data_IF_623363697499
#
_entry.id   IF_623363697499
#
_cell.length_a   1.000
_cell.length_b   1.000
_cell.length_c   1.000
_cell.angle_alpha   90.00
_cell.angle_beta   90.00
_cell.angle_gamma   90.00
#
_symmetry.space_group_name_H-M   'P 1'
#
loop_
_entity.id
_entity.type
_entity.pdbx_description
1 polymer ?
#
# COMPACT_ATOMS: atom_id res chain seq x y z
N UNK A 1 1.12 -27.12 -6.42
CA UNK A 1 1.80 -26.58 -6.80
C UNK A 1 0.90 -25.42 -7.98
N UNK A 2 1.04 -24.52 -6.73
CA UNK A 2 -0.67 -23.39 -7.40
C UNK A 2 0.13 -21.60 -8.26
N UNK A 3 0.93 -22.07 -9.40
CA UNK A 3 2.38 -21.22 -9.69
C UNK A 3 0.91 -20.20 -10.91
N UNK A 4 -0.28 -20.77 -11.55
CA UNK A 4 -0.92 -20.35 -12.48
C UNK A 4 -2.30 -19.66 -11.58
N UNK A 5 -2.19 -19.31 -9.66
CA UNK A 5 -3.15 -19.04 -9.17
C UNK A 5 -2.93 -17.41 -9.08
N UNK A 6 -4.57 -16.89 -9.81
CA UNK A 6 -4.47 -15.18 -10.19
C UNK A 6 -5.48 -14.75 -8.80
N UNK A 7 -5.97 -15.53 -7.97
CA UNK A 7 -6.84 -15.26 -7.15
C UNK A 7 -6.88 -16.00 -5.86
N UNK A 8 -6.02 -16.08 -4.46
CA UNK A 8 -6.67 -16.13 -3.71
C UNK A 8 -7.90 -15.38 -2.72
N UNK A 9 -8.73 -15.76 -2.33
CA UNK A 9 -9.93 -15.50 -1.47
C UNK A 9 -9.76 -16.24 0.02
N UNK A 10 -9.48 -15.87 1.04
CA UNK A 10 -9.56 -16.24 2.54
C UNK A 10 -10.19 -15.31 3.22
N UNK A 11 -11.09 -14.58 2.89
CA UNK A 11 -11.83 -14.04 3.57
C UNK A 11 -12.78 -14.89 4.65
N UNK A 12 -13.07 -14.07 6.00
CA UNK A 12 -14.12 -14.60 6.74
C UNK A 12 -14.15 -16.36 7.08
N UNK A 13 -12.26 -16.53 6.78
CA UNK A 13 -12.45 -17.88 7.21
C UNK A 13 -11.78 -18.15 8.42
N UNK A 14 -12.01 -19.39 9.38
CA UNK A 14 -11.69 -19.55 10.37
C UNK A 14 -10.26 -20.15 10.26
N UNK A 15 -9.36 -19.95 9.57
CA UNK A 15 -7.69 -20.16 9.34
C UNK A 15 -7.28 -19.92 10.96
N UNK A 16 -7.07 -20.91 11.61
CA UNK A 16 -6.04 -20.97 12.93
C UNK A 16 -4.76 -20.87 12.62
N UNK A 17 -3.92 -20.58 11.67
CA UNK A 17 -2.95 -20.27 11.24
C UNK A 17 -2.72 -19.95 9.97
N UNK A 18 -1.96 -18.54 9.26
CA UNK A 18 -1.67 -17.89 7.96
C UNK A 18 -1.22 -19.48 7.36
N UNK A 19 -2.22 -19.46 6.23
CA UNK A 19 -1.67 -21.04 5.13
C UNK A 19 -0.45 -21.16 5.21
N UNK A 20 0.69 -22.00 5.01
CA UNK A 20 1.79 -22.45 4.34
C UNK A 20 2.18 -22.19 3.22
N UNK A 21 1.41 -21.76 2.16
CA UNK A 21 1.40 -21.47 0.81
C UNK A 21 1.50 -19.97 1.02
N UNK A 22 1.16 -19.58 1.82
CA UNK A 22 1.49 -18.00 2.12
C UNK A 22 2.85 -17.68 3.03
N UNK A 23 3.62 -18.91 3.41
CA UNK A 23 4.55 -18.90 4.19
C UNK A 23 5.46 -18.67 2.96
N UNK A 24 6.18 -17.95 2.81
CA UNK A 24 7.33 -18.15 2.01
C UNK A 24 8.85 -18.14 2.89
N UNK A 25 9.59 -19.06 2.37
CA UNK A 25 10.68 -19.27 3.35
C UNK A 25 11.61 -17.80 3.26
N UNK A 26 11.73 -17.40 4.61
CA UNK A 26 12.55 -16.15 4.28
C UNK A 26 13.96 -16.61 4.68
N UNK A 27 14.57 -16.99 3.57
CA UNK A 27 16.50 -17.93 3.75
C UNK A 27 17.36 -16.25 4.15
N UNK A 28 18.40 -16.24 5.11
CA UNK A 28 18.46 -15.29 5.61
C UNK A 28 19.56 -14.44 4.90
N UNK A 29 19.30 -14.21 3.74
CA UNK A 29 19.99 -13.20 2.84
C UNK A 29 19.23 -11.71 2.55
N UNK A 30 19.75 -11.03 3.28
CA UNK A 30 19.16 -9.07 3.91
C UNK A 30 19.13 -8.98 2.61
N UNK A 31 19.37 -8.68 1.41
CA UNK A 31 19.83 -7.70 0.25
C UNK A 31 19.59 -7.83 -1.54
N UNK A 32 18.97 -8.78 -1.69
CA UNK A 32 18.68 -9.16 -3.23
C UNK A 32 17.08 -9.54 -3.37
N UNK A 33 16.39 -8.56 -3.77
CA UNK A 33 15.17 -8.78 -4.35
C UNK A 33 14.73 -8.98 -5.76
N UNK A 34 15.51 -8.92 -6.36
CA UNK A 34 15.56 -8.91 -7.95
C UNK A 34 15.76 -11.17 -8.00
N UNK A 35 16.64 -11.14 -7.05
CA UNK A 35 16.44 -13.48 -7.46
C UNK A 35 15.77 -13.78 -6.74
N UNK A 36 14.70 -12.95 -5.73
CA UNK A 36 13.82 -13.69 -5.25
C UNK A 36 12.41 -13.99 -5.76
N UNK A 37 12.23 -13.53 -7.61
CA UNK A 37 10.80 -13.45 -8.10
C UNK A 37 10.66 -14.74 -9.07
N UNK A 38 9.87 -14.94 -8.64
CA UNK A 38 9.04 -16.91 -8.48
C UNK A 38 9.38 -17.84 -8.10
N UNK A 39 10.16 -17.62 -6.51
CA UNK A 39 10.40 -18.45 -5.92
C UNK A 39 9.46 -19.43 -5.03
N UNK A 40 8.17 -18.32 -5.06
CA UNK A 40 6.87 -18.50 -4.55
C UNK A 40 6.24 -19.33 -5.12
N UNK A 41 5.34 -20.31 -4.65
CA UNK A 41 4.24 -21.18 -5.30
C UNK A 41 2.94 -20.22 -5.66
N UNK A 42 3.45 -18.90 -5.48
CA UNK A 42 2.17 -18.26 -6.10
C UNK A 42 2.26 -16.80 -6.91
N UNK A 43 3.84 -17.35 -7.75
CA UNK A 43 4.04 -16.36 -8.78
C UNK A 43 3.26 -15.23 -9.29
N UNK A 44 1.52 -16.04 -9.80
CA UNK A 44 0.98 -15.50 -10.48
C UNK A 44 0.14 -14.92 -9.93
N UNK A 45 0.14 -14.42 -8.30
CA UNK A 45 -0.94 -14.25 -8.11
C UNK A 45 -1.50 -12.64 -7.80
N UNK A 46 -2.87 -12.24 -8.67
CA UNK A 46 -2.58 -10.61 -8.50
C UNK A 46 -3.89 -10.31 -7.70
N UNK A 47 -4.39 -11.03 -6.90
CA UNK A 47 -5.20 -10.38 -5.46
C UNK A 47 -5.54 -11.32 -3.91
N UNK A 48 -5.23 -11.17 -3.63
CA UNK A 48 -4.82 -12.09 -2.23
C UNK A 48 -6.41 -10.71 -0.96
N UNK A 49 -7.14 -11.61 -0.45
CA UNK A 49 -8.00 -11.15 -0.06
C UNK A 49 -8.15 -12.18 1.58
N UNK A 50 -7.87 -10.73 2.33
CA UNK A 50 -7.89 -11.61 4.09
C UNK A 50 -8.60 -11.43 4.56
N UNK A 51 -9.47 -10.01 4.35
CA UNK A 51 -10.52 -9.45 5.15
C UNK A 51 -11.09 -10.07 6.47
N UNK A 52 -11.09 -9.80 7.39
CA UNK A 52 -12.00 -10.21 8.53
C UNK A 52 -11.35 -11.45 8.85
N UNK A 53 -10.31 -11.43 8.96
CA UNK A 53 -9.47 -12.31 9.78
C UNK A 53 -8.59 -11.95 11.01
N UNK A 54 -9.13 -11.55 11.98
CA UNK A 54 -8.70 -11.54 13.37
C UNK A 54 -7.79 -12.27 14.30
N UNK A 55 -7.37 -13.59 13.48
CA UNK A 55 -6.32 -13.85 14.18
C UNK A 55 -5.23 -13.43 13.06
N UNK A 56 -4.57 -12.96 12.40
CA UNK A 56 -3.89 -12.06 11.40
C UNK A 56 -3.10 -10.99 12.29
N UNK A 57 -2.60 -11.01 13.09
CA UNK A 57 -1.79 -9.84 13.56
C UNK A 57 -0.06 -9.07 13.07
N UNK A 58 0.30 -10.22 12.38
CA UNK A 58 1.21 -9.90 11.37
C UNK A 58 1.15 -10.50 10.02
N UNK A 59 1.40 -9.79 9.22
CA UNK A 59 1.58 -10.76 7.69
C UNK A 59 3.30 -10.83 7.91
N UNK A 60 3.69 -12.33 8.45
CA UNK A 60 4.95 -12.93 8.34
C UNK A 60 5.53 -13.56 7.01
N UNK A 61 4.76 -12.76 5.82
CA UNK A 61 4.80 -13.00 4.47
C UNK A 61 5.99 -12.03 4.01
N UNK A 62 6.54 -12.57 3.54
CA UNK A 62 7.66 -11.34 2.98
C UNK A 62 6.84 -11.01 1.03
N UNK A 63 5.24 -10.70 1.43
CA UNK A 63 4.66 -9.90 0.61
C UNK A 63 5.21 -9.28 -0.29
N UNK A 64 6.00 -8.40 -0.41
CA UNK A 64 7.04 -7.60 -1.09
C UNK A 64 7.45 -8.63 -2.64
N UNK A 65 8.02 -9.92 -2.02
CA UNK A 65 8.25 -10.91 -3.51
C UNK A 65 6.71 -11.27 -4.22
N UNK A 66 5.81 -10.48 -4.10
CA UNK A 66 4.61 -11.24 -4.71
C UNK A 66 4.59 -9.86 -5.80
N UNK A 67 5.43 -9.96 -6.97
CA UNK A 67 5.88 -8.77 -7.88
C UNK A 67 4.14 -8.06 -9.03
N UNK A 68 2.95 -9.63 -8.91
CA UNK A 68 2.43 -9.59 -9.86
C UNK A 68 1.08 -9.16 -8.84
N UNK A 69 1.09 -9.31 -7.75
CA UNK A 69 0.41 -8.46 -6.72
C UNK A 69 -0.54 -7.21 -7.29
N UNK A 70 -1.59 -7.40 -7.33
CA UNK A 70 -2.40 -5.84 -7.59
C UNK A 70 -3.54 -5.64 -6.86
N UNK A 71 -4.05 -6.38 -6.08
CA UNK A 71 -5.01 -5.96 -4.91
C UNK A 71 -4.82 -6.87 -3.70
N UNK A 72 -4.30 -6.30 -2.52
CA UNK A 72 -4.29 -6.65 -1.35
C UNK A 72 -5.57 -6.31 0.04
N UNK A 73 -6.27 -6.85 0.06
CA UNK A 73 -7.92 -6.31 0.88
C UNK A 73 -7.23 -7.04 2.56
N UNK A 74 -7.43 -6.31 3.11
CA UNK A 74 -7.04 -6.94 4.81
C UNK A 74 -8.20 -5.75 5.78
N UNK A 75 -9.43 -5.73 5.17
CA UNK A 75 -10.41 -5.04 5.67
C UNK A 75 -10.80 -5.58 7.08
N UNK A 76 -11.19 -4.74 8.28
CA UNK A 76 -11.33 -5.57 9.51
C UNK A 76 -10.60 -6.53 10.21
N UNK A 77 -9.19 -6.73 9.62
CA UNK A 77 -8.07 -7.60 10.26
C UNK A 77 -8.24 -6.96 11.63
N UNK A 78 -8.57 -6.83 12.85
CA UNK A 78 -8.62 -5.67 13.59
C UNK A 78 -7.70 -6.15 14.56
N UNK A 79 -6.60 -7.33 14.52
CA UNK A 79 -5.45 -8.03 15.38
C UNK A 79 -4.61 -7.64 14.87
N UNK A 80 -4.57 -7.10 13.21
CA UNK A 80 -3.46 -6.67 12.46
C UNK A 80 -2.33 -5.46 13.16
N UNK A 81 -1.55 -5.67 13.34
CA UNK A 81 -0.63 -4.69 14.17
C UNK A 81 0.36 -4.26 13.34
N UNK A 82 1.00 -4.82 12.60
CA UNK A 82 1.84 -4.12 11.32
C UNK A 82 1.96 -4.57 10.13
N UNK A 83 2.07 -4.04 8.87
CA UNK A 83 2.10 -3.86 7.80
C UNK A 83 3.53 -3.89 7.01
N UNK A 84 4.17 -5.08 6.12
CA UNK A 84 5.19 -5.48 5.75
C UNK A 84 5.41 -4.74 4.67
N UNK A 85 7.01 -4.41 4.21
CA UNK A 85 7.27 -4.28 2.75
C UNK A 85 6.28 -4.34 1.87
N UNK A 86 5.23 -3.62 0.95
CA UNK A 86 4.29 -4.00 0.15
C UNK A 86 5.13 -4.60 -1.23
N UNK A 87 4.39 -5.17 -1.52
CA UNK A 87 4.75 -6.00 -3.39
C UNK A 87 4.81 -4.66 -4.16
N UNK A 88 6.07 -4.13 -5.13
CA UNK A 88 6.72 -2.72 -5.91
C UNK A 88 5.07 -2.27 -6.80
N UNK A 89 4.29 -3.96 -7.35
CA UNK A 89 3.26 -3.53 -7.93
C UNK A 89 1.96 -3.26 -7.90
N UNK A 90 2.03 -2.98 -6.73
CA UNK A 90 0.58 -3.32 -5.99
C UNK A 90 -0.61 -2.05 -6.32
N UNK A 91 -1.67 -2.01 -7.07
CA UNK A 91 -2.39 -1.14 -7.16
C UNK A 91 -3.65 -0.53 -5.93
N UNK A 92 -3.87 -1.56 -5.31
CA UNK A 92 -4.71 -1.30 -4.05
C UNK A 92 -4.37 -2.24 -2.96
N UNK A 93 -4.32 -1.21 -1.86
CA UNK A 93 -4.41 -1.64 -0.49
C UNK A 93 -5.79 -1.37 0.01
N UNK A 94 -6.50 -2.33 1.03
CA UNK A 94 -7.33 -1.89 1.88
C UNK A 94 -7.53 -2.38 3.36
N UNK A 95 -6.81 -1.64 4.05
CA UNK A 95 -7.17 -1.93 5.12
C UNK A 95 -7.71 -1.52 6.07
N UNK A 96 -8.96 -0.98 5.71
CA UNK A 96 -9.48 -0.28 6.32
C UNK A 96 -10.52 -1.21 7.71
N UNK A 97 -10.88 -0.40 8.92
CA UNK A 97 -10.89 -0.84 10.17
C UNK A 97 -10.06 -1.92 10.70
N UNK A 98 -9.20 -1.71 10.38
CA UNK A 98 -7.82 -2.27 11.06
C UNK A 98 -6.87 -1.78 12.42
N UNK A 99 -8.07 -1.97 13.65
CA UNK A 99 -8.35 -1.13 14.71
C UNK A 99 -7.03 -1.40 15.84
N UNK A 100 -6.08 -2.16 15.29
CA UNK A 100 -4.78 -2.70 16.40
C UNK A 100 -3.57 -2.15 15.31
N UNK A 101 -3.87 -1.42 13.90
CA UNK A 101 -2.67 -1.72 12.88
C UNK A 101 -1.79 0.00 13.57
N UNK A 102 -0.51 -0.31 14.03
CA UNK A 102 0.18 0.15 14.54
C UNK A 102 1.34 1.09 13.75
N UNK A 103 1.60 0.14 12.95
CA UNK A 103 2.99 0.25 12.00
C UNK A 103 3.14 -0.26 10.70
N UNK A 104 3.68 0.65 9.36
CA UNK A 104 3.72 0.28 8.16
C UNK A 104 5.05 0.34 8.21
N UNK A 105 5.94 -0.42 6.89
CA UNK A 105 7.04 -0.61 6.56
C UNK A 105 7.59 0.90 6.10
N UNK A 106 8.85 1.25 6.59
CA UNK A 106 9.41 2.47 5.42
C UNK A 106 10.39 1.77 5.25
N UNK A 107 10.64 1.97 3.62
CA UNK A 107 9.66 2.61 3.04
C UNK A 107 8.46 1.67 2.86
N UNK A 108 6.86 1.88 2.55
CA UNK A 108 5.92 1.58 2.48
C UNK A 108 6.52 0.35 1.06
N UNK A 109 6.45 1.10 0.28
CA UNK A 109 6.74 -0.20 -1.13
C UNK A 109 7.73 0.32 -1.85
N UNK A 110 8.20 -0.44 -2.87
CA UNK A 110 9.34 0.35 -3.94
C UNK A 110 8.81 0.31 -4.54
N UNK A 111 8.81 2.18 -5.39
CA UNK A 111 8.35 2.73 -6.21
C UNK A 111 9.56 2.45 -7.64
N UNK A 112 8.81 1.62 -8.40
CA UNK A 112 9.54 1.21 -9.52
C UNK A 112 9.24 2.33 -10.97
N UNK A 113 9.97 2.64 -11.09
CA UNK A 113 9.43 3.54 -12.24
C UNK A 113 8.64 3.43 -13.38
N UNK A 114 8.51 2.26 -14.05
CA UNK A 114 8.14 1.77 -14.79
C UNK A 114 6.50 1.16 -14.81
N UNK A 115 5.63 1.41 -14.13
CA UNK A 115 4.26 0.91 -14.11
C UNK A 115 3.56 2.17 -13.81
N UNK A 116 2.69 2.51 -14.73
CA UNK A 116 1.52 3.53 -14.96
C UNK A 116 0.13 3.24 -14.06
N UNK A 117 0.61 2.71 -12.68
CA UNK A 117 -0.69 2.10 -12.03
C UNK A 117 -1.38 2.99 -11.25
N UNK A 118 -2.21 3.06 -11.29
CA UNK A 118 -3.48 3.58 -10.35
C UNK A 118 -2.51 3.20 -8.80
N UNK A 119 -3.08 4.02 -7.52
CA UNK A 119 -2.27 3.19 -6.63
C UNK A 119 -3.32 3.88 -5.32
N UNK A 120 -4.17 3.38 -4.73
CA UNK A 120 -5.67 3.42 -3.79
C UNK A 120 -4.90 2.70 -2.34
N UNK A 121 -4.32 3.19 -1.64
CA UNK A 121 -4.15 2.62 -0.09
C UNK A 121 -5.20 3.11 1.24
N UNK A 122 -5.53 2.70 1.67
CA UNK A 122 -6.64 2.53 2.47
C UNK A 122 -6.67 2.13 3.87
N UNK A 123 -6.39 3.63 4.67
CA UNK A 123 -6.41 3.05 6.20
C UNK A 123 -7.15 3.48 6.69
N UNK A 124 -8.75 4.01 6.82
CA UNK A 124 -9.72 4.45 7.36
C UNK A 124 -10.06 3.36 8.49
N UNK A 125 -10.25 4.33 9.79
CA UNK A 125 -11.03 3.54 10.87
C UNK A 125 -9.74 3.09 11.62
N UNK A 126 -7.99 2.92 10.71
CA UNK A 126 -7.08 2.54 11.67
C UNK A 126 -6.30 3.58 12.39
N UNK A 127 -7.11 3.80 13.96
CA UNK A 127 -6.96 4.92 14.43
C UNK A 127 -5.78 4.68 15.18
N UNK A 128 -4.92 3.43 15.92
CA UNK A 128 -3.64 3.06 16.13
C UNK A 128 -2.40 3.46 15.67
N UNK A 129 -2.55 4.07 14.08
CA UNK A 129 -1.51 4.59 13.62
C UNK A 129 -0.33 5.25 14.07
N UNK A 130 0.76 4.85 14.35
CA UNK A 130 1.61 5.40 14.74
C UNK A 130 2.23 6.62 14.32
N UNK A 131 2.99 7.63 14.60
CA UNK A 131 3.05 9.18 13.69
C UNK A 131 4.70 9.12 12.60
N UNK A 132 5.51 7.79 13.09
CA UNK A 132 5.94 7.37 12.20
C UNK A 132 5.57 6.50 10.93
N UNK A 133 4.11 6.05 11.09
CA UNK A 133 3.68 5.23 10.17
C UNK A 133 3.17 6.18 9.49
N UNK A 134 1.91 7.10 9.81
CA UNK A 134 1.50 8.27 9.12
C UNK A 134 2.37 8.98 8.13
N UNK A 135 3.36 9.17 8.80
CA UNK A 135 5.12 10.04 8.02
C UNK A 135 5.46 8.92 6.59
N UNK A 136 5.21 7.98 6.80
CA UNK A 136 6.00 6.83 5.86
C UNK A 136 4.83 6.76 4.74
N UNK A 137 3.33 6.81 5.08
CA UNK A 137 2.40 6.93 3.99
C UNK A 137 2.43 7.85 3.79
N UNK A 138 2.22 9.21 4.17
CA UNK A 138 2.37 10.37 3.50
C UNK A 138 3.60 10.67 2.35
N UNK A 139 4.30 9.99 3.13
CA UNK A 139 6.03 10.22 2.02
C UNK A 139 5.60 9.29 0.78
N UNK A 140 4.77 7.94 1.25
CA UNK A 140 5.02 7.53 -0.29
C UNK A 140 4.08 8.10 -1.31
N UNK A 141 2.33 8.71 -0.36
CA UNK A 141 1.41 9.67 -1.45
C UNK A 141 2.39 10.77 -2.23
N UNK A 142 3.22 11.55 -1.67
CA UNK A 142 4.53 12.51 -1.88
C UNK A 142 4.86 12.21 -3.02
N UNK A 143 5.54 11.00 -3.02
CA UNK A 143 6.59 10.58 -3.99
C UNK A 143 6.03 9.99 -5.26
N UNK A 144 4.88 9.50 -5.32
CA UNK A 144 4.09 8.58 -6.00
C UNK A 144 3.42 9.90 -6.82
N UNK A 145 2.89 10.81 -6.43
CA UNK A 145 1.97 12.28 -6.91
C UNK A 145 3.47 12.96 -7.76
N UNK A 146 4.57 13.15 -7.30
CA UNK A 146 5.83 13.84 -8.13
C UNK A 146 5.87 13.01 -9.07
N UNK A 147 5.65 11.75 -8.90
CA UNK A 147 5.89 10.72 -10.37
C UNK A 147 4.96 11.27 -11.24
N UNK A 148 4.03 10.86 -10.72
CA UNK A 148 2.65 11.30 -11.07
C UNK A 148 2.51 12.42 -12.13
N UNK A 149 2.93 13.36 -11.48
CA UNK A 149 3.08 15.43 -11.93
C UNK A 149 4.25 15.10 -13.13
N UNK A 150 5.71 14.60 -13.07
CA UNK A 150 6.61 14.79 -14.08
C UNK A 150 5.95 13.90 -15.12
N UNK A 151 5.37 12.74 -14.86
CA UNK A 151 4.60 11.90 -16.25
C UNK A 151 3.25 13.15 -16.96
N UNK A 152 2.80 13.31 -16.19
CA UNK A 152 1.71 14.89 -17.04
C UNK A 152 2.55 15.46 -17.53
N UNK A 153 3.18 16.23 -17.15
CA UNK A 153 4.04 17.23 -17.88
C UNK A 153 4.63 16.72 -19.24
N UNK A 154 5.67 15.28 -19.15
CA UNK A 154 5.82 14.20 -20.43
C UNK A 154 4.75 14.18 -21.36
N UNK A 155 3.68 13.58 -21.11
CA UNK A 155 2.65 12.79 -21.81
C UNK A 155 1.72 14.19 -22.47
N UNK A 156 1.89 15.11 -21.78
CA UNK A 156 0.89 16.49 -22.41
C UNK A 156 -0.60 16.46 -22.05
N UNK A 157 -0.55 15.40 -20.70
CA UNK A 157 -1.96 14.83 -20.78
C UNK A 157 -2.81 15.54 -19.40
N UNK A 158 -3.60 15.74 -19.02
CA UNK A 158 -4.16 15.91 -17.61
C UNK A 158 -5.17 14.73 -17.21
N UNK A 159 -4.36 14.02 -16.58
CA UNK A 159 -4.86 12.30 -16.17
C UNK A 159 -5.68 12.61 -14.67
N UNK A 160 -6.55 11.38 -14.89
CA UNK A 160 -6.74 11.44 -13.22
C UNK A 160 -6.37 11.08 -12.22
N UNK A 161 -5.78 11.43 -11.00
CA UNK A 161 -5.02 11.89 -9.56
C UNK A 161 -4.84 9.83 -9.70
N UNK A 162 -3.60 9.23 -9.99
CA UNK A 162 -3.44 7.84 -9.64
C UNK A 162 -2.96 7.42 -8.60
N UNK A 163 -3.18 8.54 -7.58
CA UNK A 163 -2.67 8.01 -6.14
C UNK A 163 -4.40 8.90 -5.41
N UNK A 164 -4.59 7.97 -4.56
CA UNK A 164 -5.35 7.73 -3.36
C UNK A 164 -4.93 7.23 -2.48
N UNK A 165 -4.49 7.82 -1.07
CA UNK A 165 -4.44 7.44 0.07
C UNK A 165 -5.57 8.39 0.90
N UNK A 166 -5.55 7.15 2.60
CA UNK A 166 -6.57 7.97 3.44
C UNK A 166 -5.71 7.07 4.75
N UNK A 167 -5.79 7.88 5.81
CA UNK A 167 -5.43 7.10 7.26
C UNK A 167 -5.91 8.40 8.35
N UNK A 168 -6.31 8.03 9.33
CA UNK A 168 -6.93 8.73 10.52
C UNK A 168 -5.90 10.13 10.83
N UNK A 169 -6.58 11.42 10.65
CA UNK A 169 -5.83 12.32 11.17
C UNK A 169 -6.59 14.01 11.22
N UNK A 170 -6.17 14.93 11.50
CA UNK A 170 -6.90 16.06 11.25
C UNK A 170 -5.85 16.97 11.18
N UNK A 171 -4.64 16.63 10.29
CA UNK A 171 -3.72 17.83 10.29
C UNK A 171 -3.39 17.67 8.72
N UNK A 172 -3.42 18.90 8.05
CA UNK A 172 -3.06 18.77 6.66
C UNK A 172 -1.05 18.59 6.53
N UNK A 173 -0.85 17.38 5.87
CA UNK A 173 0.69 17.31 6.05
C UNK A 173 1.28 18.44 5.50
N UNK A 174 2.86 18.72 5.72
CA UNK A 174 3.52 19.56 5.49
C UNK A 174 3.75 19.55 4.64
N UNK A 175 3.57 19.27 3.33
CA UNK A 175 4.12 19.23 1.83
C UNK A 175 3.50 20.38 1.08
N UNK A 176 2.15 20.13 1.52
CA UNK A 176 1.16 21.59 0.61
C UNK A 176 1.30 22.26 0.99
N UNK A 177 1.35 23.39 0.21
CA UNK A 177 1.83 24.64 0.30
C UNK A 177 0.99 26.07 0.37
N UNK A 178 -0.66 25.02 0.26
CA UNK A 178 -1.34 25.73 0.21
C UNK A 178 -2.03 25.48 1.55
N UNK A 179 -2.39 25.87 2.57
CA UNK A 179 -3.34 25.17 3.39
C UNK A 179 -4.14 26.06 3.95
N UNK A 180 -5.64 26.50 4.63
CA UNK A 180 -6.54 27.27 5.28
C UNK A 180 -6.89 26.19 6.18
N UNK A 181 -7.75 27.41 7.13
CA UNK A 181 -8.96 26.90 8.30
C UNK A 181 -10.53 26.98 8.20
N UNK A 182 -11.10 25.98 7.58
CA UNK A 182 -12.22 26.18 7.07
C UNK A 182 -12.87 25.24 6.00
N UNK A 183 -13.54 25.40 5.72
CA UNK A 183 -14.54 24.41 4.47
C UNK A 183 -14.24 24.76 3.18
N UNK A 184 -13.38 25.81 2.84
CA UNK A 184 -12.75 26.48 1.11
C UNK A 184 -11.55 26.85 1.09
N UNK A 185 -10.71 26.28 0.04
CA UNK A 185 -9.36 26.76 -0.42
C UNK A 185 -9.59 27.82 -1.36
N UNK A 186 -8.97 28.82 -1.54
CA UNK A 186 -8.66 29.68 -2.33
C UNK A 186 -7.40 30.17 -3.08
N UNK A 187 -7.31 29.24 -3.64
CA UNK A 187 -5.60 29.40 -4.62
C UNK A 187 -5.36 30.64 -5.02
N UNK A 188 -4.61 30.95 -5.22
CA UNK A 188 -4.01 32.61 -5.20
C UNK A 188 -2.50 32.13 -6.30
N UNK A 189 -2.86 32.31 -7.61
CA UNK A 189 -1.77 31.68 -8.46
C UNK A 189 -1.44 33.33 -8.95
N UNK A 190 0.18 32.92 -9.12
CA UNK A 190 1.06 33.94 -9.61
C UNK A 190 0.47 34.23 -11.05
N UNK A 191 0.79 35.72 -11.61
CA UNK A 191 -0.01 36.39 -12.87
C UNK A 191 0.36 36.22 -14.24
N UNK A 192 1.55 34.96 -14.00
CA UNK A 192 1.92 34.59 -15.30
C UNK A 192 1.70 32.59 -15.42
N UNK A 193 0.68 32.09 -14.94
CA UNK A 193 0.97 31.08 -14.75
C UNK A 193 0.25 30.21 -16.20
N UNK A 194 0.84 30.41 -17.30
CA UNK A 194 0.55 30.04 -18.37
C UNK A 194 1.80 30.03 -19.22
#
# INVERSE_FOLDING_TARGET
NMKCLQILLLDGTTINQMPRILQLSSSKVKYMPELRRGMNGLSSLRRLCLSRNDIISNLQIDISQLYHLKWLDLKYCKNLVAIPLLPPNLETLDAHGCEKLKTVSSPMALLILMEHVHSKFIFTNCNNLEQVAKNSITSYAQRKSQLDALRCYEEGNVSEALVTTCFPGNEVPSWFNHRTVGSTLKLKFPPHWC
#
